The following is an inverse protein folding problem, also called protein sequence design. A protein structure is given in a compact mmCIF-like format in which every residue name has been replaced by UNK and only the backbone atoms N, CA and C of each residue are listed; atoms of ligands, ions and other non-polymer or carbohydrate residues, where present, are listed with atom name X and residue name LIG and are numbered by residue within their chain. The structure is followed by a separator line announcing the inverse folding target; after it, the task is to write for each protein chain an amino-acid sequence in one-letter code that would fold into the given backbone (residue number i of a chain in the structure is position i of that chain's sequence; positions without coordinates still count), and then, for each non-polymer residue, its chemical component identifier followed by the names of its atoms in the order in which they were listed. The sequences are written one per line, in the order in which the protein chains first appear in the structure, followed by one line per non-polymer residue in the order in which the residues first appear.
data_IF_248765849884
#
_entry.id   IF_248765849884
#
_cell.length_a   1.000
_cell.length_b   1.000
_cell.length_c   1.000
_cell.angle_alpha   90.00
_cell.angle_beta   90.00
_cell.angle_gamma   90.00
#
_symmetry.space_group_name_H-M   'P 1'
#
loop_
_entity.id
_entity.type
_entity.pdbx_description
1 polymer ?
#
# COMPACT_ATOMS: atom_id res chain seq x y z
N UNK A 1 63.66 19.69 38.64
CA UNK A 1 62.34 18.99 38.50
C UNK A 1 61.27 19.15 37.59
N UNK A 2 60.78 17.92 36.45
CA UNK A 2 60.44 18.32 35.44
C UNK A 2 59.17 17.89 35.59
N UNK A 3 57.76 18.19 35.02
CA UNK A 3 56.70 17.88 34.56
C UNK A 3 56.36 17.78 33.27
N UNK A 4 56.17 16.64 32.96
CA UNK A 4 55.39 16.26 31.51
C UNK A 4 53.90 16.19 31.37
N UNK A 5 53.22 17.25 30.65
CA UNK A 5 51.67 17.47 30.81
C UNK A 5 51.40 16.35 29.51
N UNK A 6 50.59 15.19 29.51
CA UNK A 6 50.05 14.11 28.46
C UNK A 6 48.78 14.64 27.93
N UNK A 7 48.46 14.97 26.77
CA UNK A 7 47.48 15.87 26.49
C UNK A 7 46.63 14.18 25.66
N UNK A 8 45.65 14.23 26.42
CA UNK A 8 44.88 13.04 26.50
C UNK A 8 43.15 13.69 25.49
N UNK A 9 44.02 13.19 23.96
CA UNK A 9 43.05 12.95 22.67
C UNK A 9 41.84 12.02 22.93
N UNK A 10 40.88 12.91 22.75
CA UNK A 10 39.59 12.26 23.05
C UNK A 10 38.87 11.93 21.35
N UNK A 11 39.21 10.70 20.97
CA UNK A 11 38.68 10.04 19.51
C UNK A 11 37.10 9.96 20.01
N UNK A 12 36.28 10.98 19.42
CA UNK A 12 34.80 10.69 19.20
C UNK A 12 34.34 9.84 17.87
N UNK A 13 34.44 8.53 18.37
CA UNK A 13 33.70 7.37 17.24
C UNK A 13 32.14 7.71 16.74
N UNK A 14 31.82 8.44 16.42
CA UNK A 14 30.49 8.55 15.52
C UNK A 14 30.07 7.45 15.00
N UNK A 15 29.30 6.64 15.89
CA UNK A 15 28.81 5.59 15.38
C UNK A 15 27.34 5.80 14.87
N UNK A 16 27.36 6.15 13.53
CA UNK A 16 26.04 6.60 12.56
C UNK A 16 25.28 5.13 12.65
N UNK A 17 24.28 4.92 13.88
CA UNK A 17 23.27 3.85 13.48
C UNK A 17 22.26 4.34 12.71
N UNK A 18 22.35 3.85 11.25
CA UNK A 18 21.47 4.09 10.84
C UNK A 18 19.89 3.14 11.05
N UNK A 19 19.33 3.04 11.73
CA UNK A 19 18.35 2.08 11.56
C UNK A 19 17.10 2.26 10.66
N UNK A 20 17.37 1.56 9.68
CA UNK A 20 15.72 1.02 8.65
C UNK A 20 15.24 1.22 9.62
N UNK A 21 13.86 1.71 9.88
CA UNK A 21 12.87 1.53 10.38
C UNK A 21 12.01 0.56 9.32
N UNK A 22 11.96 -0.54 9.42
CA UNK A 22 11.52 -0.97 8.24
C UNK A 22 9.60 -0.38 8.90
N UNK A 23 9.10 0.21 8.12
CA UNK A 23 8.03 1.35 8.37
C UNK A 23 6.53 0.32 8.78
N UNK A 24 6.65 -0.99 8.61
CA UNK A 24 5.48 -2.00 9.09
C UNK A 24 5.34 -3.72 9.52
N UNK A 25 5.00 -4.57 9.96
CA UNK A 25 5.08 -5.79 9.91
C UNK A 25 5.73 -6.49 8.74
N UNK A 26 6.50 -7.21 8.66
CA UNK A 26 6.50 -8.59 7.90
C UNK A 26 5.33 -9.15 7.67
N UNK A 27 5.07 -9.69 6.45
CA UNK A 27 4.08 -10.47 5.98
C UNK A 27 3.95 -11.80 7.23
N UNK A 28 2.55 -11.79 7.27
CA UNK A 28 2.36 -13.48 8.05
C UNK A 28 0.91 -13.84 7.84
N UNK A 29 0.71 -13.54 6.83
CA UNK A 29 -0.61 -13.83 6.17
C UNK A 29 -1.49 -14.55 6.98
N UNK A 30 -1.68 -12.77 7.43
CA UNK A 30 -3.36 -12.39 8.32
C UNK A 30 -3.02 -12.76 9.44
N UNK A 31 -2.37 -13.34 9.85
CA UNK A 31 -2.35 -13.52 11.52
C UNK A 31 -3.23 -12.29 12.26
N UNK A 32 -3.38 -12.32 13.78
CA UNK A 32 -3.67 -11.03 14.81
C UNK A 32 -2.10 -10.72 14.89
N UNK A 33 -2.33 -8.91 15.01
CA UNK A 33 -3.92 -8.40 14.52
C UNK A 33 -4.33 -7.94 13.31
N UNK A 34 -3.92 -8.23 12.11
CA UNK A 34 -3.77 -7.63 10.88
C UNK A 34 -4.69 -8.86 10.16
N UNK A 35 -5.66 -9.52 10.35
CA UNK A 35 -6.37 -10.64 10.26
C UNK A 35 -7.95 -9.89 9.32
N UNK A 36 -8.02 -8.75 9.21
CA UNK A 36 -9.27 -8.65 8.19
C UNK A 36 -8.62 -9.14 6.65
N UNK A 37 -9.99 -9.80 6.15
CA UNK A 37 -9.83 -10.42 4.96
C UNK A 37 -10.92 -9.46 3.38
N UNK A 38 -10.71 -9.55 2.54
CA UNK A 38 -11.56 -8.84 1.83
C UNK A 38 -12.30 -10.11 1.08
N UNK A 39 -12.12 -11.02 1.00
CA UNK A 39 -12.55 -12.51 0.81
C UNK A 39 -12.05 -12.43 -0.61
N UNK A 40 -11.02 -11.77 -1.61
CA UNK A 40 -10.69 -12.04 -3.06
C UNK A 40 -9.23 -11.50 -2.90
N UNK A 41 -8.46 -11.89 -3.99
CA UNK A 41 -7.09 -11.84 -4.83
C UNK A 41 -6.53 -10.73 -3.95
N UNK A 42 -6.93 -9.38 -3.53
CA UNK A 42 -6.12 -8.23 -2.99
C UNK A 42 -5.29 -8.98 -1.61
N UNK A 43 -6.37 -10.22 -1.08
CA UNK A 43 -5.65 -10.52 0.22
C UNK A 43 -3.85 -11.17 -0.18
N UNK A 44 -3.94 -11.60 -1.19
CA UNK A 44 -2.62 -11.79 -1.43
C UNK A 44 -1.30 -11.07 -0.91
N UNK A 45 -1.94 -9.72 -0.90
CA UNK A 45 -0.52 -8.53 -0.87
C UNK A 45 -1.24 -8.05 -0.09
N UNK A 46 -1.83 -7.56 1.01
CA UNK A 46 -2.50 -6.67 2.17
C UNK A 46 -2.34 -7.46 3.11
N UNK A 47 -1.86 -6.61 4.33
CA UNK A 47 -2.96 -6.80 5.87
C UNK A 47 -3.59 -5.81 6.54
N UNK A 48 -4.66 -6.12 7.10
CA UNK A 48 -5.29 -5.03 8.02
C UNK A 48 -6.30 -5.69 9.04
N UNK A 49 -6.94 -4.78 9.27
CA UNK A 49 -7.55 -4.72 10.80
C UNK A 49 -8.82 -3.64 10.93
N UNK A 50 -9.62 -4.22 11.12
CA UNK A 50 -10.65 -3.33 11.70
C UNK A 50 -10.43 -2.50 12.94
N UNK A 51 -10.98 -1.54 12.80
CA UNK A 51 -10.57 -0.30 14.17
C UNK A 51 -12.00 0.19 14.29
N UNK A 52 -11.90 1.60 15.12
CA UNK A 52 -13.31 1.32 15.47
C UNK A 52 -14.09 2.38 13.54
N UNK A 53 -15.48 2.46 14.25
CA UNK A 53 -16.43 2.23 13.16
C UNK A 53 -16.25 2.07 11.94
N UNK A 54 -15.78 0.64 11.78
CA UNK A 54 -15.40 -0.47 11.10
C UNK A 54 -14.25 0.03 9.89
N UNK A 55 -13.68 0.98 10.05
CA UNK A 55 -12.58 1.67 9.16
C UNK A 55 -11.35 0.66 9.33
N UNK A 56 -10.78 0.62 7.88
CA UNK A 56 -9.35 -0.01 8.08
C UNK A 56 -8.16 0.16 8.55
N UNK A 57 -7.29 -0.36 9.00
CA UNK A 57 -5.91 -0.19 9.21
C UNK A 57 -4.61 -0.83 8.49
N UNK A 58 -3.85 -0.73 8.04
CA UNK A 58 -3.15 -2.11 7.37
C UNK A 58 -2.05 -1.79 6.71
N UNK A 59 -1.63 -2.78 5.51
CA UNK A 59 -0.30 -2.44 5.12
C UNK A 59 -0.47 -2.72 3.48
N UNK A 60 -0.15 -2.78 2.42
CA UNK A 60 -0.17 -3.01 0.82
C UNK A 60 1.58 -3.55 0.76
N UNK A 61 1.99 -4.75 0.09
CA UNK A 61 2.53 -5.35 0.40
C UNK A 61 2.93 -5.63 -0.86
N UNK A 62 5.06 -5.13 -1.49
CA UNK A 62 5.21 -5.13 -2.43
C UNK A 62 6.16 -6.40 -2.61
N UNK A 63 6.93 -6.96 -3.50
CA UNK A 63 8.09 -7.60 -3.99
C UNK A 63 8.88 -6.75 -5.11
N UNK A 64 9.96 -6.51 -4.43
CA UNK A 64 11.26 -5.97 -5.66
C UNK A 64 11.69 -6.93 -6.43
N UNK A 65 12.01 -6.36 -7.82
CA UNK A 65 12.76 -7.10 -8.51
C UNK A 65 14.18 -6.79 -8.53
N UNK A 66 14.94 -7.60 -9.33
CA UNK A 66 16.14 -6.95 -9.66
C UNK A 66 16.59 -5.44 -10.75
N UNK A 67 15.55 -5.41 -11.11
CA UNK A 67 15.60 -4.40 -12.10
C UNK A 67 15.29 -2.62 -11.71
N UNK A 68 15.90 -2.13 -12.45
CA UNK A 68 15.84 -0.49 -12.08
C UNK A 68 15.36 0.33 -12.94
N UNK A 69 14.76 0.95 -12.76
CA UNK A 69 14.40 2.56 -14.36
C UNK A 69 14.69 3.58 -13.45
N UNK A 70 15.21 4.50 -14.29
CA UNK A 70 15.59 5.65 -13.82
C UNK A 70 16.21 5.81 -12.05
N UNK A 71 17.35 4.83 -12.27
CA UNK A 71 17.54 4.68 -10.59
C UNK A 71 16.18 4.34 -9.20
N UNK A 72 14.95 4.46 -9.59
CA UNK A 72 14.50 3.55 -8.39
C UNK A 72 13.98 1.76 -8.83
N UNK A 73 14.76 1.21 -7.49
CA UNK A 73 14.05 -0.17 -7.74
C UNK A 73 12.82 -0.39 -8.23
N UNK A 74 12.83 -1.16 -8.74
CA UNK A 74 11.32 -1.65 -9.83
C UNK A 74 10.36 -2.89 -8.79
N UNK A 75 9.57 -2.50 -8.64
CA UNK A 75 8.53 -3.25 -7.43
C UNK A 75 7.64 -3.59 -7.81
N UNK A 76 6.34 -4.84 -7.50
CA UNK A 76 4.92 -5.21 -8.10
C UNK A 76 4.18 -5.48 -6.72
N UNK A 77 3.37 -5.49 -6.80
CA UNK A 77 2.00 -6.31 -6.13
C UNK A 77 2.33 -8.03 -6.28
N UNK A 78 3.11 -8.44 -4.98
CA UNK A 78 3.57 -9.56 -4.95
C UNK A 78 2.70 -10.93 -4.29
N UNK A 79 2.85 -11.61 -4.75
CA UNK A 79 1.68 -12.76 -4.34
C UNK A 79 2.55 -13.28 -2.93
N UNK A 80 2.31 -12.83 -1.43
CA UNK A 80 3.18 -12.98 -0.04
C UNK A 80 2.67 -14.27 0.67
N UNK A 81 1.50 -14.68 0.12
CA UNK A 81 1.27 -16.19 0.68
C UNK A 81 2.18 -17.33 -0.68
N UNK A 82 2.47 -16.80 -1.27
CA UNK A 82 3.51 -17.82 -2.56
C UNK A 82 4.55 -17.79 -1.97
N UNK A 83 4.76 -16.38 -2.11
CA UNK A 83 6.25 -15.93 -1.95
C UNK A 83 6.66 -15.04 -0.48
N UNK A 84 6.23 -15.18 0.58
CA UNK A 84 6.43 -14.54 1.60
C UNK A 84 7.73 -13.73 2.03
N UNK A 85 8.49 -14.10 1.41
CA UNK A 85 10.22 -14.23 1.25
C UNK A 85 10.47 -13.15 0.77
N UNK A 86 10.80 -11.50 0.79
CA UNK A 86 10.93 -10.63 0.03
C UNK A 86 9.61 -9.64 -0.07
N UNK A 87 8.38 -9.72 0.97
CA UNK A 87 7.59 -9.20 0.59
C UNK A 87 7.48 -7.99 1.35
N UNK A 88 7.85 -7.10 0.94
CA UNK A 88 8.14 -5.71 2.24
C UNK A 88 6.68 -4.80 1.77
N UNK A 89 6.65 -3.90 3.24
CA UNK A 89 5.46 -3.16 2.64
C UNK A 89 5.84 -1.72 2.11
N UNK A 90 5.07 -1.46 0.82
CA UNK A 90 4.86 -0.39 0.37
C UNK A 90 4.14 0.82 0.62
N UNK A 91 3.03 0.68 1.23
CA UNK A 91 2.21 1.18 1.63
C UNK A 91 1.43 1.08 2.99
N UNK A 92 1.38 2.19 3.39
CA UNK A 92 0.51 2.00 4.86
C UNK A 92 -1.19 2.49 4.00
N UNK A 93 -1.81 1.43 4.38
CA UNK A 93 -3.19 1.78 3.96
C UNK A 93 -4.46 2.62 5.38
N UNK A 94 -5.09 3.40 5.15
CA UNK A 94 -6.90 3.43 5.63
C UNK A 94 -7.98 3.56 4.78
N UNK A 95 -8.78 2.90 5.49
CA UNK A 95 -9.97 2.57 4.68
C UNK A 95 -11.14 2.43 5.56
N UNK A 96 -12.20 3.25 4.65
CA UNK A 96 -13.86 3.92 4.34
C UNK A 96 -14.59 2.63 4.62
N UNK A 97 -15.18 2.07 4.75
CA UNK A 97 -16.51 1.40 4.12
C UNK A 97 -17.79 1.93 3.41
N UNK A 98 -17.49 1.99 1.86
CA UNK A 98 -18.66 2.23 1.29
C UNK A 98 -18.82 1.47 0.08
N UNK A 99 -20.63 1.76 -0.77
CA UNK A 99 -20.56 1.37 -1.70
C UNK A 99 -20.56 1.62 -2.81
N UNK A 100 -20.00 1.49 -3.91
CA UNK A 100 -19.83 1.50 -5.68
C UNK A 100 -20.85 0.93 -6.43
N UNK A 101 -21.22 1.45 -7.48
CA UNK A 101 -21.17 0.99 -9.17
C UNK A 101 -19.93 1.00 -9.76
N UNK A 102 -20.00 -0.70 -10.25
CA UNK A 102 -18.91 -0.51 -11.24
C UNK A 102 -19.10 0.15 -13.10
N UNK A 103 -18.66 0.97 -13.06
CA UNK A 103 -18.58 1.75 -14.32
C UNK A 103 -17.98 0.94 -15.56
N UNK A 104 -16.62 0.65 -15.34
CA UNK A 104 -15.43 0.17 -16.06
C UNK A 104 -14.73 -0.89 -16.16
N UNK A 105 -14.17 -1.84 -17.00
CA UNK A 105 -12.87 -2.63 -16.14
C UNK A 105 -12.01 -2.70 -17.71
N UNK A 106 -11.43 -1.33 -17.80
CA UNK A 106 -10.34 -1.31 -18.90
C UNK A 106 -9.50 -2.32 -18.75
N UNK A 107 -8.71 -2.83 -20.22
CA UNK A 107 -7.95 -4.37 -20.23
C UNK A 107 -6.65 -3.64 -19.75
N UNK A 108 -5.87 -4.39 -18.48
CA UNK A 108 -4.68 -4.28 -18.02
C UNK A 108 -4.76 -3.02 -17.05
N UNK A 109 -5.58 -2.68 -16.60
CA UNK A 109 -5.69 -1.29 -15.54
C UNK A 109 -7.10 -1.51 -14.56
N UNK A 110 -7.03 -1.20 -13.07
CA UNK A 110 -7.89 -0.88 -12.18
C UNK A 110 -9.74 -0.94 -12.65
N UNK A 111 -10.53 -1.78 -12.16
CA UNK A 111 -11.85 -1.49 -12.40
C UNK A 111 -12.15 -0.02 -12.39
N UNK A 112 -12.59 0.81 -12.93
CA UNK A 112 -13.51 1.86 -12.45
C UNK A 112 -14.62 2.00 -11.83
N UNK A 113 -14.85 2.73 -10.79
CA UNK A 113 -15.99 2.96 -9.93
C UNK A 113 -16.66 4.05 -9.85
N UNK A 114 -17.84 3.97 -10.10
CA UNK A 114 -18.73 5.45 -9.59
C UNK A 114 -18.90 5.54 -7.97
N UNK A 115 -18.56 6.41 -7.78
CA UNK A 115 -18.53 6.52 -5.72
C UNK A 115 -19.76 7.94 -6.06
N UNK A 116 -20.90 8.47 -5.07
CA UNK A 116 -20.83 9.08 -4.57
C UNK A 116 -20.57 10.50 -4.14
N UNK A 117 -20.18 11.87 -4.54
CA UNK A 117 -19.09 12.43 -4.05
C UNK A 117 -19.60 12.61 -2.55
N UNK A 118 -20.46 12.58 -2.14
CA UNK A 118 -21.21 12.95 -0.61
C UNK A 118 -20.67 11.93 0.66
N UNK A 119 -20.73 10.26 0.12
CA UNK A 119 -19.47 9.33 0.29
C UNK A 119 -18.51 9.63 0.72
N UNK A 120 -17.92 10.55 -0.22
CA UNK A 120 -16.22 10.56 0.13
C UNK A 120 -15.97 10.62 1.45
N UNK A 121 -14.61 11.00 2.14
CA UNK A 121 -13.99 11.35 3.41
C UNK A 121 -13.84 12.40 3.26
N UNK A 122 -13.95 13.21 3.76
CA UNK A 122 -13.54 14.90 4.30
C UNK A 122 -11.90 14.78 3.78
N UNK A 123 -11.05 14.16 4.45
CA UNK A 123 -9.63 13.79 4.44
C UNK A 123 -9.34 13.40 3.11
N UNK A 124 -8.24 14.24 2.42
CA UNK A 124 -7.70 13.95 0.90
C UNK A 124 -7.02 12.41 0.94
N UNK A 125 -6.79 12.03 -0.57
CA UNK A 125 -6.13 11.23 -0.57
C UNK A 125 -6.80 9.41 -0.45
N UNK A 126 -8.27 9.38 -0.30
CA UNK A 126 -8.72 8.19 -0.68
C UNK A 126 -9.14 8.19 -2.46
N UNK A 127 -7.81 7.43 -2.71
CA UNK A 127 -8.21 7.46 -4.89
C UNK A 127 -8.31 6.31 -4.99
N UNK A 128 -8.50 4.94 -4.34
CA UNK A 128 -9.23 3.71 -4.71
C UNK A 128 -9.91 2.79 -4.04
N UNK A 129 -10.89 2.31 -4.56
CA UNK A 129 -12.13 1.50 -4.33
C UNK A 129 -11.48 0.32 -4.42
N UNK A 130 -11.75 -0.81 -3.50
CA UNK A 130 -11.19 -2.31 -3.45
C UNK A 130 -12.79 -3.24 -2.86
N UNK A 131 -13.41 -3.87 -3.92
CA UNK A 131 -14.75 -4.68 -3.46
C UNK A 131 -14.20 -5.86 -2.53
N UNK A 132 -15.55 -6.39 -1.80
CA UNK A 132 -15.57 -7.29 -0.68
C UNK A 132 -15.98 -8.29 -1.17
N UNK A 133 -15.46 -9.53 -0.91
CA UNK A 133 -15.86 -11.10 -1.37
C UNK A 133 -16.16 -11.03 -2.57
N UNK A 134 -16.46 -11.81 -2.92
CA UNK A 134 -16.60 -12.21 -4.83
C UNK A 134 -16.91 -11.49 -5.81
N UNK A 135 -16.83 -11.21 -6.78
CA UNK A 135 -15.99 -12.22 -7.42
C UNK A 135 -14.17 -12.22 -6.66
N UNK A 136 -13.14 -13.12 -6.93
CA UNK A 136 -11.84 -13.49 -6.46
C UNK A 136 -11.31 -12.22 -7.59
N UNK A 137 -11.79 -12.40 -8.86
CA UNK A 137 -10.71 -11.59 -9.64
C UNK A 137 -11.61 -10.39 -10.12
N UNK A 138 -11.34 -9.09 -10.65
CA UNK A 138 -11.66 -8.12 -11.45
C UNK A 138 -12.43 -8.41 -12.84
N UNK A 139 -11.87 -9.00 -13.56
CA UNK A 139 -12.61 -9.67 -14.70
C UNK A 139 -13.96 -10.47 -15.00
N UNK A 140 -14.07 -10.83 -13.55
CA UNK A 140 -15.65 -11.14 -13.00
C UNK A 140 -16.70 -10.44 -12.62
N UNK A 141 -15.81 -8.98 -12.47
CA UNK A 141 -16.72 -7.89 -12.01
C UNK A 141 -17.95 -7.62 -13.12
N UNK A 142 -19.47 -7.28 -12.49
CA UNK A 142 -20.18 -7.10 -13.46
C UNK A 142 -20.52 -5.65 -13.39
N UNK A 143 -20.47 -5.33 -15.06
CA UNK A 143 -20.55 -3.57 -15.11
C UNK A 143 -22.21 -3.18 -14.78
N UNK A 144 -22.40 -1.92 -13.95
CA UNK A 144 -23.50 -1.44 -13.62
C UNK A 144 -24.04 -2.03 -11.98
N UNK A 145 -23.42 -2.91 -11.61
CA UNK A 145 -23.70 -3.55 -10.32
C UNK A 145 -22.64 -2.87 -9.27
N UNK A 146 -24.03 -3.17 -8.16
CA UNK A 146 -22.87 -2.26 -6.82
C UNK A 146 -22.23 -3.69 -6.13
N UNK A 147 -20.99 -2.73 -5.53
CA UNK A 147 -20.55 -3.81 -4.38
C UNK A 147 -20.21 -2.67 -3.33
N UNK A 148 -20.40 -3.58 -1.94
CA UNK A 148 -19.59 -2.88 -0.91
C UNK A 148 -18.74 -3.36 -1.00
N UNK A 149 -17.50 -2.24 -0.07
CA UNK A 149 -16.22 -2.39 0.12
C UNK A 149 -15.59 -1.45 0.57
N UNK A 150 -14.49 -0.86 0.29
CA UNK A 150 -13.29 -0.29 1.11
C UNK A 150 -13.10 1.10 -0.07
N UNK A 151 -13.46 1.77 0.46
CA UNK A 151 -12.16 3.04 -0.11
C UNK A 151 -11.02 3.28 0.55
N UNK A 152 -9.95 3.22 0.08
CA UNK A 152 -8.63 3.27 0.68
C UNK A 152 -7.81 4.70 0.42
N UNK A 153 -7.07 4.90 1.41
CA UNK A 153 -6.02 5.91 0.87
C UNK A 153 -5.05 5.15 1.20
N UNK A 154 -3.84 5.65 0.42
CA UNK A 154 -2.37 4.78 0.34
C UNK A 154 -1.65 5.82 0.74
N UNK A 155 -0.57 5.42 1.25
CA UNK A 155 0.63 5.61 1.98
C UNK A 155 1.98 5.53 1.65
N UNK A 156 2.87 5.80 0.39
CA UNK A 156 3.72 5.04 0.12
C UNK A 156 5.16 5.65 1.18
N UNK A 157 5.93 3.98 1.53
CA UNK A 157 6.77 4.63 2.52
C UNK A 157 7.68 4.73 2.17
N UNK A 158 8.22 4.41 0.66
CA UNK A 158 9.38 4.77 0.30
C UNK A 158 9.67 4.86 -0.84
N UNK A 159 10.45 5.06 -1.64
CA UNK A 159 10.80 5.49 -3.27
C UNK A 159 10.68 4.68 -3.95
N UNK A 160 10.03 4.08 -5.61
CA UNK A 160 10.21 2.74 -5.84
C UNK A 160 9.38 2.98 -7.79
N UNK A 161 9.86 2.74 -8.52
CA UNK A 161 9.05 1.90 -9.98
C UNK A 161 8.03 1.15 -9.53
N UNK A 162 6.55 1.53 -9.41
CA UNK A 162 5.84 0.27 -9.35
C UNK A 162 4.96 -0.14 -10.61
N UNK A 163 5.76 -1.40 -11.25
CA UNK A 163 5.17 -1.93 -12.24
C UNK A 163 4.34 -2.50 -12.52
N UNK A 164 3.48 -1.43 -12.73
CA UNK A 164 1.56 -2.07 -12.77
C UNK A 164 0.97 -1.04 -13.80
N UNK A 165 0.27 -1.82 -14.74
CA UNK A 165 -0.99 -0.83 -15.23
C UNK A 165 0.10 0.14 -16.09
N UNK A 166 1.04 0.32 -16.32
CA UNK A 166 1.72 1.06 -17.41
C UNK A 166 2.84 1.66 -16.72
N UNK A 167 3.10 1.59 -15.17
CA UNK A 167 3.99 1.92 -14.69
C UNK A 167 4.01 3.40 -14.06
N UNK A 168 4.71 3.20 -12.55
CA UNK A 168 4.26 4.60 -11.72
C UNK A 168 5.54 4.80 -10.75
N UNK A 169 6.16 6.58 -10.96
CA UNK A 169 7.45 6.84 -9.93
C UNK A 169 6.47 7.02 -8.86
N UNK A 170 6.90 6.02 -7.55
CA UNK A 170 6.48 6.35 -6.34
C UNK A 170 7.03 6.87 -5.55
N UNK A 171 6.55 7.82 -4.39
CA UNK A 171 7.47 8.78 -3.55
C UNK A 171 6.85 8.66 -2.34
N UNK A 172 7.86 8.87 -1.19
CA UNK A 172 6.67 8.67 0.24
C UNK A 172 6.01 9.83 -0.24
N UNK A 173 4.45 9.62 0.59
CA UNK A 173 3.47 10.18 0.86
C UNK A 173 2.29 9.65 0.35
N UNK A 174 1.24 10.30 0.14
CA UNK A 174 -0.08 10.14 -0.05
C UNK A 174 0.01 9.54 -1.78
N UNK A 175 -0.19 8.18 -2.15
CA UNK A 175 -0.58 8.14 -3.40
C UNK A 175 -1.79 8.27 -3.69
N UNK A 176 -1.33 9.25 -5.24
CA UNK A 176 -2.88 10.06 -5.78
C UNK A 176 -2.61 9.04 -7.00
N UNK A 177 -1.99 8.19 -7.58
CA UNK A 177 -2.08 7.98 -9.18
C UNK A 177 -2.13 6.46 -9.08
N UNK A 178 -1.10 5.90 -8.77
CA UNK A 178 -0.55 4.43 -8.87
C UNK A 178 -1.72 3.38 -9.01
N UNK A 179 -3.09 3.85 -7.68
CA UNK A 179 -3.99 3.00 -7.40
C UNK A 179 -5.94 3.99 -7.73
N UNK A 180 -5.32 5.07 -8.60
CA UNK A 180 -6.62 5.84 -8.46
C UNK A 180 -7.74 5.13 -9.34
N UNK A 181 -8.84 4.88 -9.27
CA UNK A 181 -9.75 3.87 -9.99
C UNK A 181 -11.33 4.57 -9.72
N UNK A 182 -11.62 6.16 -9.14
CA UNK A 182 -12.69 6.57 -8.60
C UNK A 182 -13.32 7.44 -9.54
N UNK A 183 -14.30 7.62 -9.63
CA UNK A 183 -15.27 8.96 -10.35
C UNK A 183 -16.45 9.11 -9.65
N UNK A 184 -16.35 10.33 -9.61
CA UNK A 184 -17.52 10.85 -9.24
C UNK A 184 -18.62 11.68 -9.91
N UNK A 185 -18.24 11.50 -11.32
CA UNK A 185 -19.48 12.21 -12.28
C UNK A 185 -20.28 11.44 -13.13
N UNK A 186 -21.04 10.29 -11.96
CA UNK A 186 -21.48 9.28 -12.38
C UNK A 186 -23.12 9.02 -11.77
#
# INVERSE_FOLDING_TARGET
MKKFGALLGFFFLLIVVGSAVALGPNWNNHAPPFNFLFGNHIDTHQQSKLVGNKQLRGYFYITYTSEEVDGFPVAHHGDCEMMPEGCEVGWVLKGVPVRARLLAKPEGDHPQWCLNPRALPREAGYTHFHWLGAPEHAGDLVVGAKYDGYLLKLTAVDSFFFDHHGGFFITPGVDLESHYNIETDC
#
